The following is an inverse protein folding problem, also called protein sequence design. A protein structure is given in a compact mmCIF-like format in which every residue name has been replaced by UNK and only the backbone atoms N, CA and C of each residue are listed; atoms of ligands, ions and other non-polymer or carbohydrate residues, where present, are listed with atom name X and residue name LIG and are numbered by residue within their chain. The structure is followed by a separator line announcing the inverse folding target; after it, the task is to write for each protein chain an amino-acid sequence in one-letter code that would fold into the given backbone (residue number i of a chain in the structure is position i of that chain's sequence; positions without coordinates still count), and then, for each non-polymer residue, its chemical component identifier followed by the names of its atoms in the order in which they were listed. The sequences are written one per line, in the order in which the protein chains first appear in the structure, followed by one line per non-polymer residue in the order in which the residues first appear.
data_IF_389562250197
#
_entry.id   IF_389562250197
#
_cell.length_a   1.000
_cell.length_b   1.000
_cell.length_c   1.000
_cell.angle_alpha   90.00
_cell.angle_beta   90.00
_cell.angle_gamma   90.00
#
_symmetry.space_group_name_H-M   'P 1'
#
loop_
_entity.id
_entity.type
_entity.pdbx_description
1 polymer ?
#
# COMPACT_ATOMS: atom_id res chain seq x y z
N UNK A 1 19.25 -64.02 38.38
CA UNK A 1 20.58 -64.11 38.37
C UNK A 1 21.23 -62.53 37.62
N UNK A 2 21.32 -61.92 38.22
CA UNK A 2 23.02 -61.24 38.64
C UNK A 2 23.02 -60.44 37.85
N UNK A 3 22.56 -59.18 36.78
CA UNK A 3 23.47 -58.23 37.61
C UNK A 3 24.88 -57.78 36.60
N UNK A 4 24.61 -56.34 36.09
CA UNK A 4 26.56 -55.96 36.29
C UNK A 4 25.43 -54.45 35.63
N UNK A 5 25.91 -53.31 36.42
CA UNK A 5 25.62 -52.13 35.83
C UNK A 5 27.43 -51.90 35.82
N UNK A 6 27.77 -51.23 34.74
CA UNK A 6 28.59 -50.07 34.66
C UNK A 6 28.78 -48.67 34.58
N UNK A 7 29.24 -47.99 35.74
CA UNK A 7 28.87 -46.45 35.45
C UNK A 7 29.70 -46.16 34.19
N UNK A 8 29.77 -45.41 33.34
CA UNK A 8 31.01 -43.97 33.08
C UNK A 8 30.99 -42.87 33.62
N UNK A 9 32.52 -42.47 33.92
CA UNK A 9 31.98 -40.93 33.96
C UNK A 9 31.93 -40.12 32.65
N UNK A 10 31.10 -38.49 32.93
CA UNK A 10 31.21 -37.65 31.98
C UNK A 10 32.77 -36.99 31.87
N UNK A 11 32.91 -36.36 30.53
CA UNK A 11 33.59 -35.17 30.54
C UNK A 11 33.85 -34.07 31.68
N UNK A 12 34.57 -33.76 32.18
CA UNK A 12 34.89 -32.24 33.22
C UNK A 12 34.53 -31.04 32.02
N UNK A 13 33.73 -29.99 32.19
CA UNK A 13 33.85 -28.99 31.68
C UNK A 13 34.99 -28.18 32.83
N UNK A 14 35.52 -27.24 31.85
CA UNK A 14 36.39 -26.00 32.17
C UNK A 14 36.37 -25.11 32.44
N UNK A 15 36.93 -24.90 34.34
CA UNK A 15 36.91 -22.87 34.91
C UNK A 15 36.77 -21.88 34.33
N UNK A 16 36.19 -21.28 34.45
CA UNK A 16 36.53 -19.92 34.05
C UNK A 16 37.43 -19.19 34.78
N UNK A 17 38.15 -18.49 34.33
CA UNK A 17 39.16 -17.38 35.37
C UNK A 17 38.77 -16.61 35.05
N UNK A 18 38.50 -15.91 36.48
CA UNK A 18 38.25 -14.79 36.76
C UNK A 18 39.19 -13.46 36.12
N UNK A 19 39.16 -12.89 35.61
CA UNK A 19 39.75 -11.43 35.03
C UNK A 19 39.88 -10.46 36.15
N UNK A 20 41.44 -9.70 36.66
CA UNK A 20 40.99 -8.39 37.47
C UNK A 20 40.55 -7.56 37.25
N UNK A 21 39.60 -6.81 38.09
CA UNK A 21 39.24 -4.82 37.51
C UNK A 21 40.33 -3.90 37.72
N UNK A 22 39.92 -3.25 36.31
CA UNK A 22 41.11 -2.13 35.87
C UNK A 22 40.08 -1.08 36.88
N UNK A 23 41.20 0.01 37.33
CA UNK A 23 40.44 1.42 38.34
C UNK A 23 40.22 2.20 37.36
N UNK A 24 39.61 3.24 37.60
CA UNK A 24 39.89 4.64 36.59
C UNK A 24 40.84 5.20 37.07
N UNK A 25 41.50 6.03 35.74
CA UNK A 25 41.67 7.04 35.78
C UNK A 25 41.44 8.44 35.87
N UNK A 26 42.16 9.66 36.37
CA UNK A 26 41.31 11.01 36.59
C UNK A 26 41.74 11.66 35.04
N UNK A 27 40.26 12.59 34.86
CA UNK A 27 39.62 13.66 33.73
C UNK A 27 40.46 14.48 34.24
N UNK A 28 41.47 14.99 32.98
CA UNK A 28 42.37 15.85 32.93
C UNK A 28 41.06 16.90 32.13
N UNK A 29 40.30 17.88 32.47
CA UNK A 29 39.95 19.53 32.54
C UNK A 29 40.81 20.09 31.20
N UNK A 30 40.60 20.19 30.38
CA UNK A 30 41.07 21.15 29.12
C UNK A 30 40.04 22.64 28.85
N UNK A 31 40.45 23.69 29.82
CA UNK A 31 40.06 25.26 29.46
C UNK A 31 39.47 25.24 27.78
N UNK A 32 39.11 25.62 27.27
CA UNK A 32 38.87 26.38 25.68
C UNK A 32 38.06 27.75 26.26
N UNK A 33 39.35 28.72 25.63
CA UNK A 33 38.63 29.60 25.68
C UNK A 33 38.08 29.88 24.29
N UNK A 34 36.82 30.98 24.29
CA UNK A 34 35.68 31.01 23.15
C UNK A 34 36.55 32.35 22.67
N UNK A 35 36.68 32.45 21.03
CA UNK A 35 36.68 33.44 20.70
C UNK A 35 35.66 34.08 19.52
N UNK A 36 34.73 34.79 20.15
CA UNK A 36 33.55 35.59 19.63
C UNK A 36 34.65 36.26 18.87
N UNK A 37 34.70 35.93 17.30
CA UNK A 37 34.12 36.79 16.19
C UNK A 37 34.43 35.98 15.05
N UNK A 38 32.91 35.65 14.54
CA UNK A 38 32.82 36.03 13.19
C UNK A 38 30.92 35.38 13.03
N UNK A 39 30.63 36.61 12.96
CA UNK A 39 29.45 36.16 12.31
C UNK A 39 27.92 37.74 11.94
N UNK A 40 28.82 38.01 11.18
CA UNK A 40 28.39 39.32 10.67
C UNK A 40 28.37 39.56 9.23
N UNK A 41 28.78 38.66 8.07
CA UNK A 41 28.93 38.59 7.10
C UNK A 41 27.71 37.52 6.11
N UNK A 42 27.12 36.51 7.09
CA UNK A 42 26.07 35.43 6.43
C UNK A 42 25.13 35.77 6.75
N UNK A 43 24.72 37.55 6.92
CA UNK A 43 23.13 37.70 7.34
C UNK A 43 22.83 39.06 6.37
N UNK A 44 23.84 39.38 5.68
CA UNK A 44 23.40 39.95 3.69
C UNK A 44 22.98 39.51 2.99
N UNK A 45 23.79 37.82 2.41
CA UNK A 45 23.08 37.37 1.55
C UNK A 45 21.74 36.41 1.60
N UNK A 46 21.17 36.20 3.04
CA UNK A 46 19.71 35.97 3.04
C UNK A 46 18.60 36.93 2.33
N UNK A 47 19.01 38.34 2.55
CA UNK A 47 17.80 39.10 2.71
C UNK A 47 17.95 39.42 0.60
N UNK A 48 19.01 39.12 0.05
CA UNK A 48 19.31 39.52 -1.64
C UNK A 48 18.20 38.55 -1.96
N UNK A 49 18.15 36.97 -1.44
CA UNK A 49 17.96 36.16 -2.02
C UNK A 49 16.36 36.29 -1.93
N UNK A 50 15.99 36.18 -1.25
CA UNK A 50 14.39 36.30 -0.70
C UNK A 50 13.60 37.38 -1.79
N UNK A 51 14.62 38.63 -2.07
CA UNK A 51 13.57 39.74 -3.04
C UNK A 51 13.71 39.12 -4.30
N UNK A 52 14.94 38.54 -4.59
CA UNK A 52 14.36 38.11 -6.13
C UNK A 52 13.43 37.44 -6.28
N UNK A 53 13.27 36.02 -5.31
CA UNK A 53 11.80 35.13 -5.39
C UNK A 53 11.09 36.11 -6.04
N UNK A 54 10.57 36.97 -4.61
CA UNK A 54 9.33 37.95 -4.76
C UNK A 54 8.86 38.51 -5.68
N UNK A 55 9.63 39.04 -6.70
CA UNK A 55 9.17 40.01 -7.93
C UNK A 55 9.42 39.14 -8.59
N UNK A 56 9.93 37.60 -9.12
CA UNK A 56 9.48 36.84 -10.20
C UNK A 56 8.08 35.96 -9.95
N UNK A 57 7.40 36.03 -8.37
CA UNK A 57 6.11 35.65 -8.11
C UNK A 57 4.91 36.63 -8.55
N UNK A 58 5.08 37.62 -8.19
CA UNK A 58 4.43 38.74 -8.80
C UNK A 58 4.55 38.97 -10.20
N UNK A 59 5.49 39.24 -11.01
CA UNK A 59 5.49 38.78 -12.33
C UNK A 59 4.84 38.22 -13.39
N UNK A 60 4.87 36.70 -12.82
CA UNK A 60 4.08 35.39 -13.08
C UNK A 60 2.81 35.78 -12.78
N UNK A 61 2.08 36.08 -11.87
CA UNK A 61 0.76 36.14 -11.54
C UNK A 61 0.33 37.19 -12.41
N UNK A 62 0.91 38.39 -12.72
CA UNK A 62 0.34 39.23 -13.42
C UNK A 62 0.10 38.67 -14.51
N UNK A 63 1.03 38.52 -14.91
CA UNK A 63 0.62 37.90 -16.86
C UNK A 63 -0.18 36.88 -17.07
N UNK A 64 -0.46 35.98 -15.87
CA UNK A 64 -1.79 34.81 -16.19
C UNK A 64 -2.93 36.05 -15.87
N UNK A 65 -3.20 37.00 -14.85
CA UNK A 65 -4.72 37.59 -14.98
C UNK A 65 -4.80 38.53 -16.58
N UNK A 66 -3.88 38.88 -16.96
CA UNK A 66 -4.19 39.79 -18.45
C UNK A 66 -4.62 39.10 -19.44
N UNK A 67 -4.28 37.31 -19.32
CA UNK A 67 -4.79 36.55 -20.76
C UNK A 67 -6.05 35.83 -21.08
N UNK A 68 -7.25 35.78 -19.72
CA UNK A 68 -8.03 35.39 -19.45
C UNK A 68 -9.76 36.13 -19.85
N UNK A 69 -9.55 36.90 -20.48
CA UNK A 69 -10.41 37.36 -20.38
C UNK A 69 -11.10 38.05 -21.67
N UNK A 70 -11.56 37.27 -22.75
CA UNK A 70 -12.53 37.82 -23.94
C UNK A 70 -13.71 37.01 -23.85
N UNK A 71 -14.49 37.46 -23.95
CA UNK A 71 -15.94 37.15 -24.04
C UNK A 71 -16.39 36.95 -25.51
N UNK A 72 -16.86 35.71 -26.07
CA UNK A 72 -17.58 35.74 -27.20
C UNK A 72 -19.31 35.91 -27.33
N UNK A 73 -19.19 36.90 -27.95
CA UNK A 73 -20.79 36.88 -27.74
C UNK A 73 -21.19 36.36 -29.37
N UNK A 74 -22.12 35.27 -29.22
CA UNK A 74 -23.18 34.91 -29.87
C UNK A 74 -24.28 36.16 -30.13
N UNK A 75 -24.38 36.65 -31.48
CA UNK A 75 -25.33 37.20 -32.41
C UNK A 75 -26.64 35.75 -31.93
N UNK A 76 -27.78 36.42 -31.71
CA UNK A 76 -29.00 35.61 -31.53
C UNK A 76 -29.82 36.60 -32.82
N UNK A 77 -30.07 35.41 -33.92
CA UNK A 77 -30.95 36.22 -34.75
C UNK A 77 -32.28 35.68 -34.04
N UNK A 78 -33.65 36.11 -33.91
CA UNK A 78 -34.81 35.40 -34.06
C UNK A 78 -35.42 35.59 -34.99
N UNK A 79 -36.84 34.53 -34.78
CA UNK A 79 -37.76 34.32 -35.44
C UNK A 79 -39.25 34.32 -34.24
N UNK A 80 -40.17 34.69 -34.15
CA UNK A 80 -41.27 34.59 -33.10
C UNK A 80 -42.15 33.36 -33.55
N UNK A 81 -42.84 32.95 -32.86
CA UNK A 81 -44.25 32.27 -33.17
C UNK A 81 -44.78 31.82 -31.61
N UNK A 82 -46.04 32.14 -31.63
CA UNK A 82 -46.62 32.30 -30.56
C UNK A 82 -47.02 30.83 -30.31
N UNK A 83 -47.44 31.14 -28.85
CA UNK A 83 -49.13 30.10 -28.35
C UNK A 83 -49.12 28.68 -27.61
N UNK A 84 -49.37 28.77 -26.23
CA UNK A 84 -50.38 27.89 -25.64
C UNK A 84 -50.21 26.60 -24.98
N UNK A 85 -50.13 26.51 -23.51
CA UNK A 85 -51.02 26.14 -22.75
C UNK A 85 -50.00 24.91 -21.74
N UNK A 86 -51.06 24.88 -20.82
CA UNK A 86 -49.97 24.55 -19.22
C UNK A 86 -50.44 23.25 -19.30
N UNK A 87 -49.14 22.06 -19.16
CA UNK A 87 -49.43 20.35 -18.85
C UNK A 87 -48.18 20.18 -17.74
N UNK A 88 -48.19 20.72 -16.47
CA UNK A 88 -47.16 19.86 -15.60
C UNK A 88 -47.37 18.40 -15.31
N UNK A 89 -45.63 18.07 -16.24
CA UNK A 89 -45.30 16.74 -16.01
C UNK A 89 -44.65 16.72 -14.48
N UNK A 90 -45.11 15.57 -13.82
CA UNK A 90 -44.64 15.05 -12.81
C UNK A 90 -43.17 14.85 -12.73
N UNK A 91 -42.58 15.39 -11.75
CA UNK A 91 -40.95 15.12 -12.16
C UNK A 91 -40.60 13.77 -11.89
N UNK A 92 -40.18 12.98 -13.06
CA UNK A 92 -39.54 11.88 -13.09
C UNK A 92 -38.17 11.52 -12.00
N UNK A 93 -38.68 11.11 -10.76
CA UNK A 93 -37.81 10.72 -9.81
C UNK A 93 -36.41 9.68 -10.50
N UNK A 94 -35.42 9.91 -10.67
CA UNK A 94 -34.47 9.38 -11.76
C UNK A 94 -34.65 7.62 -10.72
N UNK A 95 -35.03 6.87 -11.97
CA UNK A 95 -34.82 5.43 -11.99
C UNK A 95 -33.54 4.73 -11.26
N UNK A 96 -33.98 4.11 -9.56
CA UNK A 96 -32.61 3.17 -9.54
C UNK A 96 -32.13 2.36 -10.63
N UNK A 97 -30.65 3.26 -10.45
CA UNK A 97 -29.65 2.27 -11.39
C UNK A 97 -29.91 1.20 -11.75
N UNK A 98 -30.01 0.17 -12.68
CA UNK A 98 -30.47 -0.90 -12.45
C UNK A 98 -29.10 -1.94 -12.30
N UNK A 99 -29.10 -3.05 -11.24
CA UNK A 99 -28.49 -3.43 -10.22
C UNK A 99 -27.84 -4.39 -11.24
N UNK A 100 -27.22 -4.37 -12.79
CA UNK A 100 -27.20 -5.73 -13.76
C UNK A 100 -25.27 -6.13 -14.25
N UNK A 101 -24.79 -4.79 -13.13
CA UNK A 101 -23.59 -4.88 -13.41
C UNK A 101 -22.56 -5.57 -11.86
N UNK A 102 -21.76 -6.64 -12.17
CA UNK A 102 -20.73 -6.87 -10.88
C UNK A 102 -19.06 -6.57 -11.58
N UNK A 103 -18.12 -6.49 -11.15
CA UNK A 103 -16.90 -6.56 -11.36
C UNK A 103 -16.61 -7.50 -10.23
N UNK A 104 -15.32 -8.35 -10.66
CA UNK A 104 -14.62 -9.03 -10.32
C UNK A 104 -13.60 -8.72 -9.66
N UNK A 105 -12.72 -8.73 -8.38
CA UNK A 105 -11.44 -7.93 -8.44
C UNK A 105 -10.60 -9.20 -7.86
N UNK A 106 -9.33 -9.19 -8.17
CA UNK A 106 -8.56 -10.10 -7.57
C UNK A 106 -7.33 -8.96 -6.89
N UNK A 107 -7.26 -9.53 -5.31
CA UNK A 107 -6.02 -8.90 -4.81
C UNK A 107 -5.08 -9.66 -3.97
N UNK A 108 -3.78 -9.52 -4.23
CA UNK A 108 -2.83 -9.75 -3.73
C UNK A 108 -1.79 -9.29 -2.62
N UNK A 109 -0.88 -9.69 -1.63
CA UNK A 109 -0.18 -9.03 -0.94
C UNK A 109 0.98 -8.25 -1.24
N UNK A 110 2.38 -7.85 -0.79
CA UNK A 110 3.72 -7.69 -1.26
C UNK A 110 4.32 -8.20 -2.44
N UNK A 111 4.40 -7.24 -3.78
CA UNK A 111 5.45 -7.53 -4.18
C UNK A 111 6.75 -6.64 -4.56
N UNK A 112 8.03 -8.00 -4.40
CA UNK A 112 9.12 -7.47 -4.56
C UNK A 112 9.90 -8.13 -5.29
N UNK A 113 10.83 -7.49 -6.26
CA UNK A 113 11.37 -8.54 -7.20
C UNK A 113 12.90 -8.47 -7.27
N UNK A 114 13.38 -8.37 -6.34
CA UNK A 114 14.83 -8.35 -5.84
C UNK A 114 15.73 -6.90 -5.72
N UNK A 115 17.32 -6.98 -5.41
CA UNK A 115 17.69 -5.79 -5.12
C UNK A 115 19.49 -6.18 -5.26
N UNK A 116 19.86 -4.90 -5.73
CA UNK A 116 21.23 -4.97 -6.20
C UNK A 116 21.48 -5.78 -6.87
N UNK A 117 21.11 -5.62 -7.87
CA UNK A 117 20.91 -6.73 -9.16
C UNK A 117 20.86 -8.20 -9.24
N UNK A 118 20.53 -8.27 -8.43
CA UNK A 118 20.07 -9.82 -8.08
C UNK A 118 18.34 -9.88 -8.21
N UNK A 119 18.24 -10.83 -9.16
CA UNK A 119 16.76 -10.81 -9.87
C UNK A 119 16.77 -12.18 -10.22
N UNK A 120 15.53 -12.24 -10.29
CA UNK A 120 14.58 -13.51 -10.73
C UNK A 120 15.65 -14.28 -12.19
N UNK A 121 16.21 -15.10 -12.05
CA UNK A 121 16.78 -15.63 -13.54
C UNK A 121 15.57 -15.98 -14.49
N UNK A 122 14.33 -16.13 -14.50
CA UNK A 122 13.58 -16.16 -15.18
C UNK A 122 13.02 -14.92 -15.90
N UNK A 123 13.59 -14.03 -15.25
CA UNK A 123 12.97 -12.90 -15.12
C UNK A 123 11.73 -12.93 -14.58
N UNK A 124 11.07 -11.51 -13.82
CA UNK A 124 9.73 -11.34 -12.76
C UNK A 124 8.78 -12.08 -13.11
N UNK A 125 8.23 -12.14 -14.56
CA UNK A 125 7.27 -13.19 -15.03
C UNK A 125 7.35 -14.52 -14.23
N UNK A 126 9.05 -14.90 -14.34
CA UNK A 126 8.69 -16.31 -13.84
C UNK A 126 8.07 -16.83 -12.32
N UNK A 127 8.01 -15.52 -11.27
CA UNK A 127 7.52 -15.64 -9.96
C UNK A 127 5.95 -15.91 -9.78
N UNK A 128 5.45 -15.42 -10.74
CA UNK A 128 4.18 -15.95 -10.85
C UNK A 128 3.34 -17.06 -11.84
N UNK A 129 4.44 -17.97 -12.14
CA UNK A 129 4.28 -19.04 -13.12
C UNK A 129 3.04 -19.94 -11.99
N UNK A 130 3.31 -20.23 -10.89
CA UNK A 130 2.65 -21.08 -10.23
C UNK A 130 1.26 -20.38 -9.85
N UNK A 131 0.77 -19.64 -10.13
CA UNK A 131 -0.23 -19.00 -9.42
C UNK A 131 -1.21 -18.47 -10.47
N UNK A 132 -0.79 -18.12 -11.81
CA UNK A 132 -0.98 -17.64 -12.40
C UNK A 132 -2.54 -17.68 -13.13
N UNK A 133 -3.04 -18.81 -12.98
CA UNK A 133 -4.24 -19.32 -13.33
C UNK A 133 -5.23 -18.36 -12.61
N UNK A 134 -4.38 -17.81 -11.33
CA UNK A 134 -5.41 -17.50 -10.04
C UNK A 134 -5.42 -15.49 -10.51
N UNK A 135 -4.67 -15.20 -11.30
CA UNK A 135 -4.53 -13.94 -12.12
C UNK A 135 -5.43 -12.87 -12.35
N UNK A 136 -6.42 -13.71 -13.03
CA UNK A 136 -7.46 -13.27 -14.02
C UNK A 136 -8.89 -12.96 -13.50
N UNK A 137 -9.12 -11.47 -13.44
CA UNK A 137 -10.54 -10.73 -13.36
C UNK A 137 -10.73 -9.68 -14.04
N UNK A 138 -11.54 -8.87 -13.75
CA UNK A 138 -12.15 -7.68 -14.25
C UNK A 138 -11.12 -6.42 -14.02
N UNK A 139 -10.86 -7.00 -13.13
CA UNK A 139 -9.89 -6.00 -11.51
C UNK A 139 -8.25 -6.56 -11.18
N UNK A 140 -7.35 -7.08 -11.64
CA UNK A 140 -6.62 -7.56 -10.67
C UNK A 140 -5.19 -6.64 -9.91
N UNK A 141 -5.29 -6.52 -8.54
CA UNK A 141 -4.18 -5.33 -8.16
C UNK A 141 -4.02 -6.25 -6.95
N UNK A 142 -2.51 -5.31 -6.81
CA UNK A 142 -1.88 -5.67 -5.06
C UNK A 142 -1.03 -4.55 -4.97
N UNK A 143 0.03 -4.38 -4.21
CA UNK A 143 1.22 -3.79 -3.66
C UNK A 143 2.30 -3.81 -4.38
N UNK A 144 2.96 -2.86 -5.49
CA UNK A 144 4.01 -2.69 -5.74
C UNK A 144 5.07 -2.28 -4.60
N UNK A 145 5.73 -2.95 -3.66
CA UNK A 145 6.89 -2.46 -3.28
C UNK A 145 8.32 -2.57 -3.69
N UNK A 146 8.45 -1.67 -4.42
CA UNK A 146 9.36 -1.57 -5.08
C UNK A 146 9.92 -0.57 -5.80
N UNK A 147 10.91 0.50 -6.14
CA UNK A 147 11.10 1.40 -6.86
C UNK A 147 11.28 0.19 -8.53
N UNK A 148 11.03 0.95 -9.64
CA UNK A 148 11.20 0.32 -10.77
C UNK A 148 12.57 1.52 -11.29
N UNK A 149 13.14 0.76 -12.23
CA UNK A 149 14.13 1.69 -13.13
C UNK A 149 15.85 1.38 -12.86
N UNK A 150 16.23 2.05 -12.84
CA UNK A 150 17.82 1.77 -12.98
C UNK A 150 18.79 2.97 -12.10
N UNK A 151 17.98 4.45 -11.93
CA UNK A 151 18.62 5.55 -11.68
C UNK A 151 18.27 5.81 -10.06
N UNK A 152 18.52 6.83 -10.03
CA UNK A 152 18.75 7.61 -8.73
C UNK A 152 19.35 7.28 -7.45
N UNK A 153 18.94 7.64 -6.09
CA UNK A 153 19.96 7.56 -5.12
C UNK A 153 19.33 6.55 -3.93
N UNK A 154 19.77 5.52 -4.04
CA UNK A 154 19.67 4.76 -2.86
C UNK A 154 18.85 5.31 -1.50
N UNK A 155 17.88 5.37 -0.60
CA UNK A 155 17.29 5.74 0.90
C UNK A 155 18.42 5.31 1.83
N UNK A 156 19.09 4.12 1.64
CA UNK A 156 19.91 4.22 2.36
C UNK A 156 21.92 3.96 3.00
N UNK A 157 21.81 4.52 3.78
CA UNK A 157 22.88 4.78 4.37
C UNK A 157 24.83 4.02 3.92
N UNK A 158 25.57 4.74 3.26
CA UNK A 158 26.74 3.60 3.02
C UNK A 158 26.89 2.14 4.09
N UNK A 159 26.93 1.45 4.08
CA UNK A 159 27.08 0.85 5.30
C UNK A 159 25.94 -0.08 6.60
N UNK A 160 24.78 0.70 5.88
CA UNK A 160 24.00 0.55 6.52
C UNK A 160 23.43 -1.27 6.48
N UNK A 161 23.30 -1.49 7.80
CA UNK A 161 22.96 -2.89 7.14
C UNK A 161 21.29 -3.45 7.84
N UNK A 162 20.50 -2.33 8.51
CA UNK A 162 19.38 -2.40 8.95
C UNK A 162 18.43 -1.70 7.48
N UNK A 163 19.27 -0.81 6.76
CA UNK A 163 18.14 -0.61 5.58
C UNK A 163 17.99 -1.39 4.54
N UNK A 164 16.79 -1.60 4.03
CA UNK A 164 16.39 -2.29 2.53
C UNK A 164 16.00 -1.20 1.79
N UNK A 165 16.57 -1.20 0.74
CA UNK A 165 16.13 -0.51 -0.83
C UNK A 165 16.15 -1.29 -2.13
N UNK A 166 14.85 -1.63 -2.44
CA UNK A 166 14.52 -2.41 -3.57
C UNK A 166 14.16 -1.68 -4.75
N UNK A 167 15.25 -2.00 -5.79
CA UNK A 167 14.95 -1.60 -7.43
C UNK A 167 15.05 -2.67 -8.15
N UNK A 168 14.56 -2.80 -8.74
CA UNK A 168 13.75 -3.49 -10.42
C UNK A 168 13.93 -2.86 -11.23
N UNK A 169 14.21 -3.55 -12.14
CA UNK A 169 14.39 -2.94 -14.11
C UNK A 169 12.98 -2.89 -14.44
N UNK A 170 12.90 -1.51 -15.17
CA UNK A 170 11.76 -0.88 -15.42
C UNK A 170 10.97 -1.89 -16.35
N UNK A 171 11.61 -3.06 -16.65
CA UNK A 171 10.84 -4.13 -18.00
C UNK A 171 9.83 -4.93 -17.08
N UNK A 172 10.13 -5.10 -15.44
CA UNK A 172 9.46 -5.53 -14.67
C UNK A 172 7.98 -5.28 -14.71
N UNK A 173 7.95 -3.45 -14.74
CA UNK A 173 6.62 -3.29 -15.22
C UNK A 173 5.43 -3.90 -15.74
N UNK A 174 6.02 -4.43 -17.21
CA UNK A 174 5.74 -4.95 -18.03
C UNK A 174 4.99 -6.50 -18.08
N UNK A 175 6.33 -7.35 -17.19
CA UNK A 175 5.98 -8.55 -16.87
C UNK A 175 4.47 -8.75 -15.47
N UNK A 176 4.92 -7.61 -14.73
CA UNK A 176 3.83 -7.88 -13.66
C UNK A 176 2.22 -7.22 -14.71
N UNK A 177 2.24 -6.03 -15.67
CA UNK A 177 1.15 -6.21 -16.52
C UNK A 177 0.80 -7.84 -17.52
N UNK A 178 1.60 -8.68 -17.79
CA UNK A 178 1.46 -9.82 -18.48
C UNK A 178 0.97 -10.71 -17.96
N UNK A 179 1.66 -10.92 -16.55
CA UNK A 179 0.71 -11.75 -15.35
C UNK A 179 -0.72 -11.34 -15.60
N UNK A 180 -1.15 -10.25 -15.73
CA UNK A 180 -2.76 -10.19 -15.41
C UNK A 180 -3.22 -9.18 -14.30
N UNK A 181 -2.24 -8.28 -14.18
CA UNK A 181 -2.49 -7.09 -13.15
C UNK A 181 -3.18 -5.81 -14.07
N UNK A 182 -4.14 -5.00 -13.57
CA UNK A 182 -4.69 -4.08 -14.34
C UNK A 182 -4.18 -2.86 -13.45
N UNK A 183 -4.12 -2.72 -11.70
CA UNK A 183 -3.37 -1.92 -11.80
C UNK A 183 -2.39 -2.13 -10.28
N UNK A 184 -1.89 -1.25 -9.58
CA UNK A 184 -1.07 -1.42 -8.46
C UNK A 184 -0.75 -0.54 -7.87
N UNK A 185 -1.13 -0.73 -6.09
CA UNK A 185 -0.76 0.44 -5.13
C UNK A 185 0.80 0.60 -4.95
N UNK A 186 1.20 1.60 -5.07
CA UNK A 186 2.64 2.31 -5.39
C UNK A 186 3.06 3.03 -4.05
N UNK A 187 1.95 3.14 -3.15
CA UNK A 187 1.97 3.86 -1.85
C UNK A 187 2.51 3.03 -0.67
N UNK A 188 3.86 2.99 -0.26
CA UNK A 188 4.43 2.56 0.42
C UNK A 188 5.82 2.52 1.39
N UNK A 189 6.57 1.55 2.39
CA UNK A 189 7.85 2.14 2.52
C UNK A 189 9.29 2.25 1.42
N UNK A 190 8.53 1.47 0.29
CA UNK A 190 9.97 1.80 -0.95
C UNK A 190 9.74 2.54 -1.88
N UNK A 191 8.66 3.13 -1.64
CA UNK A 191 8.26 3.98 -2.91
C UNK A 191 9.75 5.16 -3.19
N UNK A 192 10.13 5.32 -2.09
CA UNK A 192 11.39 6.34 -2.28
C UNK A 192 12.36 5.73 -2.06
N UNK A 193 12.72 4.51 -2.27
CA UNK A 193 14.03 3.74 -1.99
C UNK A 193 15.11 4.20 -3.36
N UNK A 194 14.67 4.81 -4.29
CA UNK A 194 15.67 5.42 -5.44
C UNK A 194 15.77 7.00 -5.75
N UNK A 195 15.09 7.26 -4.29
CA UNK A 195 14.71 9.03 -4.39
C UNK A 195 13.52 9.26 -5.25
N UNK A 196 13.70 10.64 -5.69
CA UNK A 196 12.77 11.51 -6.49
C UNK A 196 12.91 10.97 -7.65
N UNK A 197 13.76 10.76 -8.05
CA UNK A 197 14.18 9.87 -9.55
C UNK A 197 13.67 8.79 -9.68
N UNK A 198 13.87 8.00 -8.92
CA UNK A 198 13.23 6.35 -8.79
C UNK A 198 11.76 6.28 -8.89
N UNK A 199 10.63 6.98 -8.14
CA UNK A 199 9.73 7.63 -8.20
C UNK A 199 9.07 8.07 -9.48
N UNK A 200 9.92 8.51 -10.00
CA UNK A 200 9.62 9.07 -11.71
C UNK A 200 9.61 7.91 -12.68
N UNK A 201 10.96 7.28 -12.43
CA UNK A 201 11.13 6.27 -13.35
C UNK A 201 10.01 5.11 -13.48
N UNK A 202 9.78 5.21 -12.23
CA UNK A 202 8.79 4.04 -11.51
C UNK A 202 7.46 3.97 -12.42
N UNK A 203 6.96 5.42 -12.16
CA UNK A 203 5.57 6.16 -12.81
C UNK A 203 5.35 6.30 -14.62
N UNK A 204 7.16 6.05 -14.84
CA UNK A 204 7.12 6.33 -16.76
C UNK A 204 7.07 4.35 -16.65
N UNK A 205 8.12 3.95 -15.91
CA UNK A 205 7.61 2.27 -16.41
C UNK A 205 5.95 1.19 -16.28
N UNK A 206 5.47 2.11 -15.62
CA UNK A 206 4.46 1.50 -14.96
C UNK A 206 3.43 2.06 -16.66
N UNK A 207 3.44 3.65 -16.67
CA UNK A 207 2.90 4.19 -18.12
C UNK A 207 3.13 3.38 -19.04
N UNK A 208 4.11 3.14 -19.40
CA UNK A 208 5.08 2.32 -20.71
C UNK A 208 4.28 1.19 -20.70
N UNK A 209 3.99 0.62 -19.74
CA UNK A 209 3.61 -0.90 -19.76
C UNK A 209 1.85 -1.11 -19.22
N UNK A 210 1.61 0.20 -19.76
CA UNK A 210 -0.29 0.48 -19.69
C UNK A 210 -0.94 -0.30 -18.30
N UNK A 211 0.15 -0.18 -17.06
CA UNK A 211 -0.03 -0.67 -15.85
C UNK A 211 -0.94 0.84 -15.48
N UNK A 212 -2.19 0.68 -14.76
CA UNK A 212 -2.27 1.95 -14.14
C UNK A 212 -1.75 2.04 -12.58
N UNK A 213 -1.86 2.60 -11.88
CA UNK A 213 -1.36 2.72 -10.23
C UNK A 213 -1.92 3.64 -9.53
N UNK A 214 -1.71 4.01 -8.15
CA UNK A 214 -2.27 4.71 -7.41
C UNK A 214 -1.47 4.79 -6.05
N UNK A 215 -1.61 5.83 -5.18
CA UNK A 215 -1.15 6.01 -4.00
C UNK A 215 -0.16 7.34 -4.44
N UNK A 216 0.17 8.27 -5.16
CA UNK A 216 0.83 9.17 -5.32
C UNK A 216 0.23 10.43 -4.16
N UNK A 217 0.95 11.56 -3.91
CA UNK A 217 -0.24 13.10 -3.39
C UNK A 217 -1.19 13.23 -4.45
N UNK A 218 -2.03 13.18 -3.65
CA UNK A 218 -3.25 14.24 -4.85
C UNK A 218 -3.71 13.09 -5.76
N UNK A 219 -3.66 12.28 -6.23
CA UNK A 219 -3.62 11.10 -6.69
C UNK A 219 -4.70 10.39 -7.09
N UNK A 220 -6.01 10.55 -7.63
CA UNK A 220 -6.95 9.38 -7.50
C UNK A 220 -7.13 8.68 -8.69
N UNK A 221 -7.26 7.37 -8.90
CA UNK A 221 -6.69 6.60 -10.17
C UNK A 221 -8.47 6.61 -10.76
N UNK A 222 -8.75 6.53 -11.57
CA UNK A 222 -10.05 6.06 -12.63
C UNK A 222 -9.79 5.01 -13.53
N UNK A 223 -10.79 4.18 -13.72
CA UNK A 223 -11.08 2.87 -14.94
C UNK A 223 -12.68 2.93 -14.84
N UNK A 224 -12.46 2.18 -15.87
CA UNK A 224 -13.83 1.66 -15.92
C UNK A 224 -13.89 0.14 -16.67
N UNK A 225 -14.92 -0.72 -15.89
CA UNK A 225 -14.67 -2.20 -16.41
C UNK A 225 -16.32 -2.51 -16.12
N UNK A 226 -16.63 -3.22 -16.96
CA UNK A 226 -17.99 -3.50 -17.09
C UNK A 226 -19.49 -2.58 -17.24
N UNK A 227 -18.58 -1.17 -17.60
CA UNK A 227 -19.81 0.06 -17.74
C UNK A 227 -19.60 1.03 -16.47
N UNK A 228 -18.70 -0.05 -15.34
CA UNK A 228 -18.61 0.44 -13.77
C UNK A 228 -17.32 1.29 -13.63
N UNK A 229 -17.84 2.67 -13.12
CA UNK A 229 -16.82 3.27 -13.07
C UNK A 229 -15.67 2.88 -12.07
N UNK A 230 -14.76 3.02 -11.56
CA UNK A 230 -14.35 2.64 -10.38
C UNK A 230 -12.59 3.37 -9.81
N UNK A 231 -12.72 4.29 -8.62
CA UNK A 231 -11.62 4.94 -8.36
C UNK A 231 -10.91 4.07 -7.38
N UNK A 232 -9.58 3.93 -7.71
CA UNK A 232 -8.80 3.33 -6.92
C UNK A 232 -8.15 4.44 -5.73
N UNK A 233 -7.92 4.64 -4.37
CA UNK A 233 -6.73 5.60 -3.80
C UNK A 233 -6.22 4.60 -2.97
N UNK A 234 -4.46 4.65 -3.13
CA UNK A 234 -3.75 4.37 -2.37
C UNK A 234 -3.16 4.90 -1.26
N UNK A 235 -2.40 4.89 -0.10
CA UNK A 235 -2.17 5.25 1.32
C UNK A 235 -0.80 4.43 1.98
N UNK A 236 -0.38 5.40 2.25
CA UNK A 236 0.69 4.73 3.50
C UNK A 236 1.45 5.78 4.40
N UNK A 237 1.80 5.64 5.36
CA UNK A 237 2.41 6.61 6.37
C UNK A 237 3.19 7.78 6.22
N UNK A 238 3.61 8.18 4.56
CA UNK A 238 5.17 8.41 4.07
C UNK A 238 4.66 9.71 3.55
N UNK A 239 5.18 10.80 3.39
CA UNK A 239 5.13 12.31 3.01
C UNK A 239 5.61 12.27 1.68
N UNK A 240 5.84 10.93 1.07
CA UNK A 240 5.78 10.90 -0.68
C UNK A 240 4.86 10.43 -1.53
N UNK A 241 4.28 9.92 -0.49
CA UNK A 241 2.82 9.02 -0.77
C UNK A 241 1.31 9.74 -0.33
N UNK A 242 0.62 9.19 -0.83
CA UNK A 242 -0.82 10.12 -0.17
C UNK A 242 -0.91 9.74 1.73
N UNK A 243 -0.91 10.47 2.34
CA UNK A 243 -0.56 10.36 3.64
C UNK A 243 -1.81 9.63 4.65
N UNK A 244 -1.85 8.47 5.21
CA UNK A 244 -2.58 7.29 5.69
C UNK A 244 -2.77 8.38 7.30
N UNK A 245 -1.92 8.83 7.92
CA UNK A 245 -1.59 9.25 9.18
C UNK A 245 -2.61 10.84 9.43
N UNK A 246 -3.16 11.15 8.17
CA UNK A 246 -4.13 12.27 8.34
C UNK A 246 -5.89 11.51 7.51
N UNK A 247 -5.91 11.23 8.77
CA UNK A 247 -7.24 10.43 8.36
C UNK A 247 -8.66 11.27 8.52
N UNK A 248 -8.80 12.26 8.58
CA UNK A 248 -9.17 13.99 7.88
C UNK A 248 -9.49 13.18 6.37
N UNK A 249 -8.13 14.16 5.78
CA UNK A 249 -7.86 14.27 4.80
C UNK A 249 -7.93 13.03 3.72
N UNK A 250 -7.54 11.97 4.79
CA UNK A 250 -7.91 10.63 3.58
C UNK A 250 -9.37 10.37 3.20
N UNK A 251 -10.27 10.32 4.46
CA UNK A 251 -11.85 10.69 4.49
C UNK A 251 -12.08 11.37 3.68
N UNK A 252 -11.99 13.04 3.37
CA UNK A 252 -11.96 13.74 2.72
C UNK A 252 -11.91 13.23 1.38
N UNK A 253 -10.84 13.05 1.01
CA UNK A 253 -10.48 12.49 -0.67
C UNK A 253 -11.86 11.17 -1.14
N UNK A 254 -11.49 10.18 -0.39
CA UNK A 254 -12.08 9.14 -0.20
C UNK A 254 -13.94 9.67 -0.97
N UNK A 255 -15.15 10.51 0.05
CA UNK A 255 -15.74 11.89 -0.12
C UNK A 255 -15.39 11.52 -1.46
N UNK A 256 -14.82 12.50 -2.11
CA UNK A 256 -14.56 13.04 -3.30
C UNK A 256 -14.71 12.04 -4.45
N UNK A 257 -13.60 10.97 -4.44
CA UNK A 257 -13.89 10.05 -5.07
C UNK A 257 -15.57 9.26 -5.09
N UNK A 258 -15.67 8.88 -4.55
CA UNK A 258 -17.06 8.44 -4.38
C UNK A 258 -17.88 9.41 -4.87
N UNK A 259 -18.47 10.27 -4.97
CA UNK A 259 -18.88 11.10 -5.85
C UNK A 259 -18.55 11.02 -7.26
N UNK A 260 -17.68 10.48 -7.63
CA UNK A 260 -17.36 10.51 -9.14
C UNK A 260 -17.05 9.33 -9.68
N UNK A 261 -17.39 8.37 -8.60
CA UNK A 261 -17.08 6.92 -9.45
C UNK A 261 -18.49 5.58 -8.24
N UNK A 262 -18.55 5.07 -9.17
CA UNK A 262 -19.98 3.82 -8.65
C UNK A 262 -19.02 3.23 -7.71
N UNK A 263 -18.00 2.67 -7.80
CA UNK A 263 -17.04 1.57 -6.66
C UNK A 263 -15.80 2.69 -6.11
N UNK A 264 -15.39 2.48 -5.01
CA UNK A 264 -14.09 3.22 -4.34
C UNK A 264 -13.40 2.30 -3.79
N UNK A 265 -12.13 1.73 -4.06
CA UNK A 265 -11.54 0.84 -3.41
C UNK A 265 -10.25 1.26 -2.93
N UNK A 266 -9.80 1.34 -1.83
CA UNK A 266 -8.97 2.00 -0.99
C UNK A 266 -8.02 1.01 -0.64
N UNK A 267 -6.61 1.10 -0.93
CA UNK A 267 -5.70 0.31 -0.44
C UNK A 267 -4.72 1.19 0.65
N UNK A 268 -4.05 0.06 1.52
CA UNK A 268 -3.30 0.37 2.83
C UNK A 268 -2.21 -0.22 3.05
N UNK A 269 -0.96 0.63 2.77
CA UNK A 269 0.05 0.02 3.30
C UNK A 269 0.15 0.85 4.86
N UNK A 270 0.26 -0.05 5.61
CA UNK A 270 -0.76 0.26 6.93
C UNK A 270 -0.08 -1.05 8.33
N UNK A 271 0.42 -0.13 9.04
CA UNK A 271 0.77 -1.26 10.80
C UNK A 271 2.60 -1.97 10.74
N UNK A 272 3.16 -2.20 11.90
CA UNK A 272 3.99 -3.28 12.26
C UNK A 272 4.04 -3.87 11.25
N UNK A 273 5.64 -4.59 11.20
CA UNK A 273 6.40 -5.78 10.48
C UNK A 273 6.36 -6.80 10.85
N UNK A 274 6.26 -8.00 10.26
CA UNK A 274 7.15 -9.06 10.85
C UNK A 274 5.85 -10.25 11.12
N UNK A 275 6.79 -11.58 11.82
CA UNK A 275 5.52 -12.95 12.52
C UNK A 275 5.13 -12.45 13.77
N UNK A 276 5.39 -11.06 14.65
CA UNK A 276 4.81 -10.88 15.57
C UNK A 276 4.01 -9.83 15.44
N UNK A 277 3.57 -9.41 14.16
CA UNK A 277 2.66 -8.57 13.96
C UNK A 277 1.27 -8.86 13.24
N UNK A 278 1.20 -10.29 13.23
CA UNK A 278 0.10 -11.00 12.96
C UNK A 278 -1.24 -10.06 13.21
N UNK A 279 -1.51 -9.59 15.16
CA UNK A 279 -2.81 -9.10 15.03
C UNK A 279 -2.78 -7.55 14.97
N UNK A 280 -4.11 -7.69 14.50
CA UNK A 280 -4.84 -6.09 14.30
C UNK A 280 -5.78 -5.52 15.59
N UNK A 281 -4.94 -4.60 15.63
CA UNK A 281 -5.68 -3.68 17.47
C UNK A 281 -6.03 -2.49 17.11
N UNK A 282 -6.91 -1.60 18.13
CA UNK A 282 -7.24 -0.32 17.55
C UNK A 282 -6.15 0.23 18.60
N UNK A 283 -5.25 1.40 17.93
CA UNK A 283 -4.07 2.61 18.16
C UNK A 283 -3.11 2.54 17.09
N UNK A 284 -2.08 3.89 17.20
CA UNK A 284 -1.24 3.62 16.39
C UNK A 284 0.16 3.02 16.32
N UNK A 285 0.19 1.67 15.39
CA UNK A 285 1.04 0.85 15.60
C UNK A 285 2.40 1.60 14.79
N UNK A 286 3.65 1.02 15.19
CA UNK A 286 4.98 1.65 15.51
C UNK A 286 6.04 0.33 15.03
N UNK A 287 6.93 0.73 14.05
CA UNK A 287 8.06 0.15 13.47
C UNK A 287 9.13 0.31 13.49
N UNK A 288 10.26 0.39 14.20
CA UNK A 288 11.68 0.88 13.63
C UNK A 288 11.49 2.20 14.30
N UNK A 289 10.67 2.37 15.28
CA UNK A 289 10.77 3.98 15.54
C UNK A 289 9.62 5.12 14.74
N UNK A 290 9.10 4.01 13.43
CA UNK A 290 8.27 4.98 12.51
C UNK A 290 6.70 4.86 13.04
N UNK A 291 6.22 5.49 12.83
CA UNK A 291 4.28 5.41 12.86
C UNK A 291 4.03 4.67 11.68
N UNK A 292 3.34 3.82 11.86
CA UNK A 292 2.63 2.93 10.77
C UNK A 292 1.23 2.74 10.86
N UNK A 293 0.57 3.90 11.25
CA UNK A 293 -1.11 3.81 11.47
C UNK A 293 -1.69 3.25 12.85
N UNK A 294 -3.13 3.75 12.27
CA UNK A 294 -3.83 3.08 13.17
C UNK A 294 -4.96 2.56 12.21
N UNK A 295 -4.65 0.90 11.67
CA UNK A 295 -5.30 0.35 9.92
C UNK A 295 -6.93 0.26 10.35
N UNK A 296 -7.12 0.13 11.84
CA UNK A 296 -8.50 -0.12 11.99
C UNK A 296 -9.34 0.89 12.00
N UNK A 297 -8.56 2.42 12.70
CA UNK A 297 -9.54 4.03 12.79
C UNK A 297 -9.35 4.56 11.45
N UNK A 298 -8.30 4.42 10.69
CA UNK A 298 -8.05 4.77 9.27
C UNK A 298 -9.25 3.87 8.40
N UNK A 299 -9.16 2.56 8.54
CA UNK A 299 -9.75 1.66 7.59
C UNK A 299 -11.66 2.12 7.55
N UNK A 300 -11.98 2.32 8.99
CA UNK A 300 -13.40 2.55 9.28
C UNK A 300 -13.75 3.55 8.93
N UNK A 301 -12.78 5.08 9.07
CA UNK A 301 -13.18 6.25 8.56
C UNK A 301 -13.45 6.19 6.62
N UNK A 302 -12.22 5.52 6.17
CA UNK A 302 -12.76 5.84 4.83
C UNK A 302 -13.51 4.71 4.42
N UNK A 303 -14.42 3.70 4.85
CA UNK A 303 -15.54 2.96 4.86
C UNK A 303 -16.69 4.20 5.10
N UNK A 304 -17.00 4.92 6.14
CA UNK A 304 -17.84 5.83 6.80
C UNK A 304 -17.93 6.98 5.92
N UNK A 305 -16.75 7.11 4.45
CA UNK A 305 -17.03 8.25 3.83
C UNK A 305 -17.15 7.60 2.84
N UNK A 306 -17.31 6.58 2.21
CA UNK A 306 -17.65 6.05 0.91
C UNK A 306 -16.78 4.58 0.27
N UNK A 307 -15.86 4.27 0.99
CA UNK A 307 -14.95 3.04 0.28
C UNK A 307 -15.83 1.96 0.59
N UNK A 308 -16.05 1.25 -0.33
CA UNK A 308 -16.52 -0.32 -0.64
C UNK A 308 -15.52 -1.45 -0.87
N UNK A 309 -14.30 -1.16 -0.41
CA UNK A 309 -13.50 -2.03 -0.25
C UNK A 309 -12.29 -1.06 0.36
N UNK A 310 -11.99 -2.22 1.60
CA UNK A 310 -10.12 -1.72 1.80
C UNK A 310 -9.52 -3.09 1.47
N UNK A 311 -8.31 -2.68 1.14
CA UNK A 311 -7.00 -3.92 0.63
C UNK A 311 -6.16 -3.28 1.34
N UNK A 312 -5.35 -4.11 2.28
CA UNK A 312 -4.26 -3.69 2.91
C UNK A 312 -3.25 -4.29 2.87
N UNK A 313 -2.09 -3.99 2.98
CA UNK A 313 -0.41 -4.67 3.09
C UNK A 313 0.48 -3.82 4.10
N UNK A 314 1.84 -4.20 3.94
CA UNK A 314 2.59 -3.55 4.85
C UNK A 314 3.02 -4.81 6.07
N UNK A 315 2.65 -5.31 6.51
CA UNK A 315 2.97 -6.05 7.97
C UNK A 315 3.75 -7.55 7.26
N UNK A 316 4.20 -7.64 6.18
CA UNK A 316 4.28 -8.81 5.62
C UNK A 316 3.74 -10.47 6.09
N UNK A 317 3.24 -10.40 6.67
CA UNK A 317 2.14 -11.20 7.18
C UNK A 317 1.05 -11.67 7.07
N UNK A 318 -0.33 -12.41 6.72
CA UNK A 318 -1.57 -12.48 6.98
C UNK A 318 -2.27 -11.78 8.62
N UNK A 319 -3.15 -11.06 8.02
CA UNK A 319 -4.01 -10.27 9.59
C UNK A 319 -5.24 -10.91 9.48
N UNK A 320 -6.08 -10.37 10.24
CA UNK A 320 -7.64 -10.32 10.34
C UNK A 320 -7.95 -9.87 8.95
N UNK A 321 -9.74 -10.13 8.85
CA UNK A 321 -10.28 -9.73 8.02
C UNK A 321 -11.53 -9.29 8.62
N UNK A 322 -12.18 -8.28 8.19
CA UNK A 322 -13.37 -7.81 8.96
C UNK A 322 -14.57 -6.99 7.73
N UNK A 323 -16.07 -7.47 8.63
CA UNK A 323 -17.27 -6.92 7.70
C UNK A 323 -17.03 -5.36 8.79
N UNK A 324 -17.39 -4.44 8.24
CA UNK A 324 -17.70 -3.53 8.71
C UNK A 324 -18.70 -2.56 7.69
N UNK A 325 -19.65 -2.14 8.40
CA UNK A 325 -20.78 -1.66 7.78
C UNK A 325 -21.02 -2.31 5.96
N UNK A 326 -21.54 -3.78 6.14
CA UNK A 326 -21.15 -4.32 4.85
C UNK A 326 -19.93 -4.65 3.87
N UNK A 327 -19.10 -3.40 4.36
CA UNK A 327 -17.99 -3.51 2.91
C UNK A 327 -17.14 -4.42 3.98
N UNK A 328 -16.08 -5.12 2.86
CA UNK A 328 -15.32 -5.91 3.48
C UNK A 328 -13.83 -5.29 3.51
N UNK A 329 -12.89 -4.98 4.82
CA UNK A 329 -11.89 -4.71 4.84
C UNK A 329 -10.63 -6.35 5.13
N UNK A 330 -9.73 -5.98 4.60
CA UNK A 330 -8.78 -7.10 4.18
C UNK A 330 -7.48 -6.21 5.34
N UNK A 331 -7.19 -6.80 6.20
CA UNK A 331 -6.36 -5.90 7.00
C UNK A 331 -4.25 -6.10 6.64
N UNK A 332 -4.09 -7.00 5.73
CA UNK A 332 -3.23 -7.51 5.35
C UNK A 332 -3.05 -8.55 4.62
N UNK A 333 -2.47 -8.79 3.29
CA UNK A 333 -2.74 -10.61 2.47
C UNK A 333 -0.98 -11.52 2.59
N UNK A 334 -0.20 -10.34 3.43
CA UNK A 334 0.88 -10.71 3.92
C UNK A 334 1.84 -10.54 2.48
N UNK A 335 2.44 -11.32 1.86
CA UNK A 335 3.77 -11.29 1.04
C UNK A 335 3.32 -12.28 -0.15
N UNK A 336 3.51 -11.48 -1.11
CA UNK A 336 2.64 -12.25 -2.22
C UNK A 336 3.93 -13.10 -3.35
N UNK A 337 4.64 -11.76 -3.53
CA UNK A 337 6.23 -12.46 -4.37
C UNK A 337 7.34 -11.40 -4.11
N UNK A 338 8.32 -12.46 -4.16
CA UNK A 338 9.65 -11.60 -3.97
C UNK A 338 10.59 -12.50 -4.52
N UNK A 339 12.26 -11.90 -4.11
CA UNK A 339 13.31 -12.48 -4.76
C UNK A 339 14.74 -12.70 -3.78
N UNK A 340 14.75 -13.74 -3.11
CA UNK A 340 15.46 -13.38 -1.52
C UNK A 340 15.25 -12.04 -1.29
N UNK A 341 14.18 -11.37 -1.47
CA UNK A 341 14.32 -9.82 -0.44
C UNK A 341 12.93 -9.85 0.82
N UNK A 342 11.96 -10.93 0.99
CA UNK A 342 10.94 -11.19 1.76
C UNK A 342 11.31 -12.74 2.80
N UNK A 343 10.90 -12.76 3.97
CA UNK A 343 10.78 -13.22 4.85
C UNK A 343 10.07 -14.43 4.63
N UNK A 344 10.65 -15.24 4.34
CA UNK A 344 10.35 -16.66 3.98
C UNK A 344 10.16 -18.32 5.23
N UNK A 345 10.05 -17.83 6.27
CA UNK A 345 9.91 -18.54 7.76
C UNK A 345 8.91 -18.15 8.07
N UNK A 346 7.72 -19.52 8.58
CA UNK A 346 6.92 -19.61 8.93
C UNK A 346 5.81 -18.83 8.90
N UNK A 347 5.06 -18.20 9.42
CA UNK A 347 4.19 -17.42 8.93
C UNK A 347 4.32 -16.19 7.95
N UNK A 348 5.49 -15.62 7.83
CA UNK A 348 6.29 -14.55 6.44
C UNK A 348 5.92 -15.51 5.48
N UNK A 349 5.96 -16.65 5.47
CA UNK A 349 5.65 -17.28 4.09
C UNK A 349 4.10 -17.43 3.37
N UNK A 350 3.38 -17.81 4.54
CA UNK A 350 2.01 -17.58 4.57
C UNK A 350 1.25 -16.54 3.99
N UNK A 351 0.78 -16.63 2.71
CA UNK A 351 -0.20 -15.83 1.95
C UNK A 351 -1.58 -15.55 1.23
N UNK A 352 -2.11 -14.85 0.85
CA UNK A 352 -3.26 -15.28 0.06
C UNK A 352 -3.55 -14.66 -1.02
N UNK A 353 -4.36 -14.94 -2.19
CA UNK A 353 -5.08 -14.78 -3.34
C UNK A 353 -6.27 -14.11 -3.26
N UNK A 354 -6.76 -12.77 -2.78
CA UNK A 354 -8.47 -12.66 -2.01
C UNK A 354 -8.92 -12.32 -3.85
N UNK A 355 -9.99 -12.91 -3.78
CA UNK A 355 -11.29 -12.90 -5.08
C UNK A 355 -12.48 -12.38 -4.59
N UNK A 356 -12.90 -11.63 -5.04
CA UNK A 356 -13.64 -10.19 -4.49
C UNK A 356 -14.38 -9.97 -5.78
N UNK A 357 -15.95 -10.09 -5.80
CA UNK A 357 -17.23 -10.04 -6.27
C UNK A 357 -17.85 -8.60 -5.86
N UNK A 358 -18.12 -7.36 -6.69
CA UNK A 358 -19.08 -6.35 -6.01
C UNK A 358 -20.18 -5.68 -6.99
N UNK A 359 -21.32 -5.59 -6.70
CA UNK A 359 -22.15 -4.91 -7.69
C UNK A 359 -21.41 -3.83 -7.49
N UNK A 360 -22.22 -2.28 -8.81
CA UNK A 360 -21.93 -1.27 -8.91
C UNK A 360 -22.68 -0.53 -7.71
N UNK A 361 -23.42 -0.72 -7.07
CA UNK A 361 -23.80 -0.35 -5.91
C UNK A 361 -22.83 -0.36 -4.46
N UNK A 362 -21.63 -1.36 -4.81
CA UNK A 362 -20.75 -1.39 -3.83
C UNK A 362 -21.05 -2.39 -2.72
N UNK A 363 -21.84 -3.27 -2.99
CA UNK A 363 -22.50 -4.20 -2.11
C UNK A 363 -21.79 -5.86 -2.69
N UNK A 364 -21.46 -6.68 -1.33
CA UNK A 364 -20.84 -7.87 -2.45
C UNK A 364 -21.60 -8.54 -2.61
N UNK A 365 -20.78 -9.10 -3.59
CA UNK A 365 -21.86 -10.74 -4.34
C UNK A 365 -21.29 -11.70 -4.35
N UNK A 366 -20.49 -11.92 -3.53
CA UNK A 366 -19.45 -13.29 -3.33
C UNK A 366 -18.24 -13.05 -3.35
N UNK A 367 -17.41 -13.82 -3.23
CA UNK A 367 -15.59 -13.77 -2.90
C UNK A 367 -15.27 -15.01 -2.21
N UNK A 368 -13.84 -15.51 -2.55
CA UNK A 368 -13.01 -16.40 -1.71
C UNK A 368 -11.48 -16.26 -1.54
N UNK A 369 -11.22 -16.81 -1.08
CA UNK A 369 -9.87 -16.95 -0.65
C UNK A 369 -8.85 -18.38 -1.34
N UNK A 370 -8.25 -17.46 -2.16
CA UNK A 370 -6.89 -18.84 -2.30
C UNK A 370 -5.74 -18.72 -1.82
N UNK A 371 -5.39 -19.68 -0.73
CA UNK A 371 -4.43 -19.84 0.62
C UNK A 371 -3.29 -19.84 -0.68
N UNK A 372 -2.08 -19.37 -0.62
CA UNK A 372 -0.44 -19.63 -0.92
C UNK A 372 0.41 -19.31 -0.07
N UNK A 373 1.12 -20.16 -0.25
CA UNK A 373 2.77 -20.25 0.20
C UNK A 373 3.79 -19.51 -0.85
N UNK A 374 4.76 -18.78 -0.04
CA UNK A 374 5.99 -18.51 -0.93
C UNK A 374 6.85 -19.78 -0.79
N UNK A 375 7.57 -19.89 -1.62
CA UNK A 375 8.56 -21.31 -1.63
C UNK A 375 9.51 -20.34 -2.46
N UNK A 376 10.93 -21.64 -2.61
CA UNK A 376 12.42 -21.11 -3.01
C UNK A 376 12.92 -19.57 -2.56
N UNK A 377 12.93 -19.21 -3.39
CA UNK A 377 13.33 -17.71 -3.69
C UNK A 377 12.14 -16.45 -3.47
N UNK A 378 10.83 -17.46 -3.27
CA UNK A 378 9.86 -16.40 -2.31
C UNK A 378 8.98 -16.06 -3.84
N UNK A 379 8.90 -17.11 -4.50
CA UNK A 379 7.64 -17.83 -5.99
C UNK A 379 6.04 -18.22 -5.12
N UNK A 380 5.36 -17.43 -5.40
CA UNK A 380 3.69 -18.31 -4.92
C UNK A 380 3.73 -19.53 -5.38
N UNK A 381 2.88 -20.12 -4.56
CA UNK A 381 2.56 -21.84 -4.99
C UNK A 381 1.25 -21.64 -4.16
N UNK A 382 0.28 -22.69 -4.55
CA UNK A 382 -0.61 -22.83 -4.10
C UNK A 382 -0.33 -23.96 -2.57
N UNK A 383 -1.18 -23.46 -1.76
CA UNK A 383 -1.03 -23.79 -0.49
C UNK A 383 -2.14 -25.32 -0.49
N UNK A 384 -1.97 -26.36 -0.55
CA UNK A 384 -2.39 -27.59 -0.21
C UNK A 384 -3.11 -27.83 1.37
N UNK A 385 -2.41 -27.32 2.40
CA UNK A 385 -2.42 -27.13 3.53
C UNK A 385 -3.62 -26.14 4.54
N UNK A 386 -4.11 -25.32 3.49
CA UNK A 386 -4.84 -24.53 3.67
C UNK A 386 -4.20 -23.28 4.84
N UNK A 387 -3.30 -23.14 5.15
CA UNK A 387 -2.61 -22.79 6.34
C UNK A 387 -3.06 -21.22 6.84
N UNK A 388 -3.18 -20.29 5.65
CA UNK A 388 -3.77 -19.06 5.27
C UNK A 388 -4.90 -18.66 5.54
N UNK A 389 -5.87 -20.05 5.40
CA UNK A 389 -7.48 -19.96 5.31
C UNK A 389 -7.79 -19.89 6.81
N UNK A 390 -6.78 -20.78 7.78
CA UNK A 390 -7.16 -20.76 8.98
C UNK A 390 -6.53 -19.57 9.97
N UNK A 391 -5.11 -19.55 9.34
CA UNK A 391 -4.41 -18.28 10.43
C UNK A 391 -5.41 -17.02 9.85
N UNK A 392 -6.35 -16.64 9.01
CA UNK A 392 -6.96 -15.56 8.64
C UNK A 392 -8.26 -15.29 9.61
N UNK A 393 -8.81 -17.04 9.70
CA UNK A 393 -10.01 -17.11 10.31
C UNK A 393 -9.65 -16.85 12.06
N UNK A 394 -8.55 -17.58 12.05
CA UNK A 394 -8.40 -17.55 13.69
C UNK A 394 -7.90 -15.89 13.96
N UNK A 395 -7.20 -15.33 13.52
CA UNK A 395 -6.91 -13.70 13.82
C UNK A 395 -8.19 -12.78 13.55
N UNK A 396 -9.44 -12.94 12.53
CA UNK A 396 -10.79 -12.32 12.51
C UNK A 396 -11.66 -12.57 13.17
N UNK A 397 -11.14 -13.51 14.06
CA UNK A 397 -12.26 -14.32 15.11
C UNK A 397 -11.49 -13.69 16.71
N UNK A 398 -9.93 -13.45 16.43
CA UNK A 398 -9.52 -13.29 17.63
C UNK A 398 -10.05 -11.69 18.38
N UNK A 399 -9.31 -11.01 17.14
CA UNK A 399 -9.07 -9.58 17.00
C UNK A 399 -10.37 -8.62 16.63
N UNK A 400 -11.18 -8.96 16.04
CA UNK A 400 -12.48 -8.60 15.74
C UNK A 400 -13.69 -9.28 15.79
N UNK A 401 -13.75 -10.64 16.66
CA UNK A 401 -14.95 -10.69 17.65
C UNK A 401 -16.11 -11.45 16.49
N UNK A 402 -17.16 -10.95 16.27
CA UNK A 402 -18.25 -10.67 15.75
C UNK A 402 -18.18 -10.41 14.41
N UNK A 403 -17.46 -9.96 14.11
CA UNK A 403 -17.26 -8.47 13.12
C UNK A 403 -15.89 -9.45 12.10
N UNK A 404 -15.40 -9.91 12.47
CA UNK A 404 -14.64 -11.06 11.83
C UNK A 404 -15.21 -11.70 10.50
N UNK A 405 -14.46 -11.55 9.32
CA UNK A 405 -14.64 -12.45 8.16
C UNK A 405 -14.34 -13.84 8.71
N UNK A 406 -15.51 -14.87 8.36
CA UNK A 406 -15.12 -16.59 8.30
C UNK A 406 -15.19 -16.83 6.62
N UNK A 407 -14.51 -17.52 6.41
CA UNK A 407 -14.06 -18.39 5.19
C UNK A 407 -14.29 -20.22 5.32
N UNK A 408 -15.13 -20.51 4.39
CA UNK A 408 -15.33 -22.04 4.76
C UNK A 408 -14.29 -22.53 4.33
N UNK A 409 -13.88 -23.57 4.59
CA UNK A 409 -12.44 -24.89 4.52
C UNK A 409 -12.58 -24.77 2.45
N UNK A 410 -13.96 -24.31 1.79
CA UNK A 410 -13.75 -24.26 0.07
C UNK A 410 -12.99 -23.26 -0.17
N UNK A 411 -12.35 -21.94 1.11
CA UNK A 411 -12.37 -20.87 0.53
C UNK A 411 -13.26 -19.51 0.09
N UNK A 412 -14.30 -20.20 0.26
CA UNK A 412 -15.81 -19.29 0.10
C UNK A 412 -15.84 -18.25 1.61
N UNK A 413 -15.71 -17.01 1.40
CA UNK A 413 -15.82 -15.54 2.27
C UNK A 413 -17.50 -15.72 2.37
N UNK A 414 -17.91 -16.34 3.68
CA UNK A 414 -19.10 -16.18 4.39
C UNK A 414 -19.69 -14.76 4.23
N UNK A 415 -20.81 -14.30 4.51
CA UNK A 415 -21.50 -13.15 4.87
C UNK A 415 -21.69 -12.93 6.33
N UNK A 416 -21.79 -11.90 6.75
CA UNK A 416 -21.85 -11.83 7.96
C UNK A 416 -23.10 -11.90 8.44
N UNK A 417 -23.49 -12.90 9.83
CA UNK A 417 -24.79 -13.20 10.21
C UNK A 417 -25.30 -11.85 10.43
N UNK A 418 -26.97 -11.66 9.90
CA UNK A 418 -27.72 -11.22 10.72
C UNK A 418 -27.65 -11.25 11.62
#
# INVERSE_FOLDING_TARGET
MTSDRQDRPGPDLPRHERRPRRSPSPRRRSRHHSSRRADLRGRLGAWLAAGVVAVLVIGVTGLYLLHHDSPVRHLATGTSGAAAGPGGQPGSTPAPASDTGTVSITDVGDMNFGMNGHYPPGGVGSLFAGVAGDLHSSLTVGNLETALGSSGTTKCGAGSTECFAFQAPAASARAVRQAGFSAVNVANNHTDDAGAVGIQETDAALSAAHLRWTGRPGQTTYLVRHGIKIALLGFAPYSYDRNLLDIPAAAAAVRRAAARAQLVIVFIHAGAEGAAAQHVRPGMETYLGEKRGDPIAFSHAVVDAGADLVLGSGPHVLRAMQWYHGRLIAYSLGNFAGYDTLGLDGVTADSAILHIRLRANGTFAGGSVTPIRLVGAGSPEPDPARTGIALINSLSRSDLGASGVRIAASGKIELARR
#
